data_IF_571536525060
#
_entry.id   IF_571536525060
#
_cell.length_a   1.000
_cell.length_b   1.000
_cell.length_c   1.000
_cell.angle_alpha   90.00
_cell.angle_beta   90.00
_cell.angle_gamma   90.00
#
_symmetry.space_group_name_H-M   'P 1'
#
loop_
_entity.id
_entity.type
_entity.pdbx_description
1 polymer ?
#
# COMPACT_ATOMS: atom_id res chain seq x y z
N UNK A 1 -85.61 34.13 14.80
CA UNK A 1 -85.93 34.48 13.66
C UNK A 1 -84.59 35.17 13.03
N UNK A 2 -84.02 34.02 11.83
CA UNK A 2 -83.00 34.86 10.97
C UNK A 2 -81.81 35.25 11.29
N UNK A 3 -80.92 35.18 11.03
CA UNK A 3 -80.17 34.70 9.45
C UNK A 3 -79.20 33.81 9.14
N UNK A 4 -78.87 32.83 8.28
CA UNK A 4 -77.29 32.51 7.94
C UNK A 4 -76.25 33.55 7.60
N UNK A 5 -75.21 33.76 7.55
CA UNK A 5 -74.24 34.52 6.48
C UNK A 5 -72.79 33.28 6.12
N UNK A 6 -72.83 33.07 4.56
CA UNK A 6 -72.08 32.24 4.09
C UNK A 6 -70.07 32.73 4.51
N UNK A 7 -69.58 31.20 3.94
CA UNK A 7 -67.99 32.01 3.97
C UNK A 7 -67.61 32.63 2.51
N UNK A 8 -66.32 33.39 3.26
CA UNK A 8 -65.40 33.96 1.72
C UNK A 8 -64.52 33.37 1.60
N UNK A 9 -64.00 33.24 0.09
CA UNK A 9 -62.85 32.14 -0.42
C UNK A 9 -61.63 32.49 -0.13
N UNK A 10 -60.65 32.18 -0.32
CA UNK A 10 -59.53 33.07 -1.55
C UNK A 10 -57.83 32.15 -1.01
N UNK A 11 -57.23 31.24 -1.11
CA UNK A 11 -55.81 31.34 -1.59
C UNK A 11 -55.30 30.02 -2.05
N UNK A 12 -55.83 29.96 -3.03
CA UNK A 12 -54.96 28.55 -3.93
C UNK A 12 -53.54 28.85 -4.22
N UNK A 13 -52.73 28.32 -3.96
CA UNK A 13 -51.61 28.02 -4.52
C UNK A 13 -50.83 27.19 -4.61
N UNK A 14 -50.63 26.26 -5.32
CA UNK A 14 -50.23 24.60 -5.38
C UNK A 14 -48.58 23.89 -5.36
N UNK A 15 -48.91 22.75 -5.27
CA UNK A 15 -47.51 22.02 -5.38
C UNK A 15 -46.37 21.83 -5.17
N UNK A 16 -45.73 20.62 -4.46
CA UNK A 16 -44.67 19.81 -4.32
C UNK A 16 -44.34 18.17 -4.19
N UNK A 17 -43.95 17.68 -5.29
CA UNK A 17 -43.81 16.25 -5.45
C UNK A 17 -43.13 15.77 -4.29
N UNK A 18 -44.04 14.89 -3.60
CA UNK A 18 -43.32 14.16 -2.45
C UNK A 18 -42.47 13.01 -3.29
N UNK A 19 -40.72 13.48 -3.25
CA UNK A 19 -39.58 12.72 -3.48
C UNK A 19 -39.53 11.87 -2.77
N UNK A 20 -39.92 10.68 -3.13
CA UNK A 20 -39.52 9.38 -3.00
C UNK A 20 -38.26 9.01 -3.32
N UNK A 21 -36.64 9.78 -2.91
CA UNK A 21 -35.55 9.05 -3.85
C UNK A 21 -34.86 9.59 -2.51
N UNK A 22 -35.02 8.93 -2.10
CA UNK A 22 -33.26 8.39 -1.43
C UNK A 22 -32.46 6.99 -2.34
N UNK A 23 -32.62 6.61 -2.80
CA UNK A 23 -31.36 6.21 -3.77
C UNK A 23 -30.09 6.49 -3.10
N UNK A 24 -30.00 5.80 -2.47
CA UNK A 24 -28.14 5.81 -1.41
C UNK A 24 -27.10 5.90 -2.91
N UNK A 25 -26.88 7.45 -3.38
CA UNK A 25 -26.12 7.61 -4.49
C UNK A 25 -24.86 6.65 -3.45
N UNK A 26 -24.45 6.02 -4.55
CA UNK A 26 -23.10 4.75 -3.45
C UNK A 26 -22.10 5.98 -4.44
N UNK A 27 -21.61 6.93 -3.96
CA UNK A 27 -20.57 7.98 -3.93
C UNK A 27 -19.37 6.73 -4.05
N UNK A 28 -18.81 7.29 -5.60
CA UNK A 28 -17.91 6.23 -6.00
C UNK A 28 -16.38 6.86 -4.83
N UNK A 29 -16.71 5.27 -3.89
CA UNK A 29 -15.72 5.45 -3.58
C UNK A 29 -14.02 5.76 -3.55
N UNK A 30 -13.60 6.86 -3.51
CA UNK A 30 -12.57 7.03 -4.18
C UNK A 30 -11.10 6.28 -4.09
N UNK A 31 -10.54 5.95 -4.51
CA UNK A 31 -9.30 5.12 -4.06
C UNK A 31 -8.16 6.16 -3.23
N UNK A 32 -7.44 6.09 -2.37
CA UNK A 32 -6.15 6.93 -1.82
C UNK A 32 -5.10 5.35 -2.20
N UNK A 33 -4.20 6.43 -2.77
CA UNK A 33 -3.30 5.47 -3.01
C UNK A 33 -1.65 5.91 -2.47
N UNK A 34 -0.95 5.65 -1.49
CA UNK A 34 -0.15 5.98 -0.98
C UNK A 34 1.14 4.97 -1.25
N UNK A 35 2.15 5.67 -1.61
CA UNK A 35 3.47 6.00 -2.21
C UNK A 35 4.63 6.05 -1.55
N UNK A 36 5.37 4.60 -1.01
CA UNK A 36 6.80 5.24 0.08
C UNK A 36 8.05 4.43 -1.10
N UNK A 37 8.91 5.27 -1.24
CA UNK A 37 9.70 5.56 -1.73
C UNK A 37 10.86 4.58 -0.94
N UNK A 38 11.97 4.32 -1.45
CA UNK A 38 12.85 3.44 -1.00
C UNK A 38 13.47 3.90 0.44
N UNK A 39 13.74 4.90 0.85
CA UNK A 39 14.17 5.41 1.88
C UNK A 39 13.20 5.87 3.21
N UNK A 40 11.94 5.41 2.48
CA UNK A 40 10.80 5.36 3.56
C UNK A 40 10.67 3.89 4.01
N UNK A 41 11.53 2.67 3.12
CA UNK A 41 11.20 1.22 3.43
C UNK A 41 12.71 0.92 3.51
N UNK A 42 14.06 1.37 4.56
CA UNK A 42 15.05 1.45 4.19
C UNK A 42 15.42 0.13 5.22
N UNK A 43 14.50 0.55 6.35
CA UNK A 43 14.80 -0.18 7.73
C UNK A 43 13.57 -0.75 8.07
N UNK A 44 13.97 -1.51 9.12
CA UNK A 44 12.44 -2.32 10.21
C UNK A 44 11.62 -0.87 10.61
N UNK A 45 12.53 0.00 11.15
CA UNK A 45 11.84 0.65 11.38
C UNK A 45 10.97 2.44 10.95
N UNK A 46 11.57 2.27 9.68
CA UNK A 46 10.69 2.59 8.51
C UNK A 46 9.89 1.70 8.38
N UNK A 47 9.90 0.98 7.75
CA UNK A 47 8.65 -0.22 7.86
C UNK A 47 7.30 -0.09 9.05
N UNK A 48 8.03 0.08 10.41
CA UNK A 48 7.11 0.54 11.73
C UNK A 48 6.20 1.96 10.89
N UNK A 49 7.19 2.65 10.56
CA UNK A 49 6.19 3.95 10.69
C UNK A 49 5.44 4.06 9.26
N UNK A 50 5.99 3.37 8.66
CA UNK A 50 5.14 3.75 6.79
C UNK A 50 3.41 2.69 8.16
N UNK A 51 3.78 1.40 8.24
CA UNK A 51 2.94 0.81 9.10
C UNK A 51 1.99 1.45 9.72
N UNK A 52 2.45 2.52 10.67
CA UNK A 52 1.40 3.43 11.63
C UNK A 52 0.51 4.22 10.63
N UNK A 53 1.31 4.96 9.81
CA UNK A 53 0.78 6.07 8.76
C UNK A 53 -0.17 4.99 8.10
N UNK A 54 -0.43 3.80 7.36
CA UNK A 54 -1.80 3.22 6.95
C UNK A 54 -2.05 2.87 7.84
N UNK A 55 -1.97 3.01 9.25
CA UNK A 55 -3.16 1.86 9.66
C UNK A 55 -4.05 3.59 10.36
N UNK A 56 -3.26 4.49 10.92
CA UNK A 56 -3.89 5.64 11.25
C UNK A 56 -5.06 5.92 10.44
N UNK A 57 -4.18 6.10 9.02
CA UNK A 57 -5.44 6.74 8.06
C UNK A 57 -6.61 5.20 7.85
N UNK A 58 -6.47 4.32 8.03
CA UNK A 58 -7.44 3.09 8.12
C UNK A 58 -8.41 2.85 9.32
N UNK A 59 -8.27 3.71 10.28
CA UNK A 59 -8.65 3.82 11.60
C UNK A 59 -9.23 4.95 11.23
N UNK A 60 -8.85 6.12 10.43
CA UNK A 60 -9.88 7.57 10.49
C UNK A 60 -10.85 7.44 9.28
N UNK A 61 -10.92 6.39 8.31
CA UNK A 61 -12.60 6.40 7.73
C UNK A 61 -12.62 4.78 6.98
N UNK A 62 -13.39 4.43 8.05
CA UNK A 62 -13.57 2.71 7.77
C UNK A 62 -14.17 2.60 6.56
N UNK A 63 -14.96 3.16 5.36
CA UNK A 63 -15.32 2.83 4.19
C UNK A 63 -14.24 2.86 3.15
N UNK A 64 -12.99 3.60 3.43
CA UNK A 64 -11.94 4.06 2.61
C UNK A 64 -11.06 2.51 1.59
N UNK A 65 -10.99 3.30 0.27
CA UNK A 65 -10.38 2.27 -0.13
C UNK A 65 -8.80 2.44 -0.81
N UNK A 66 -8.18 1.50 0.09
CA UNK A 66 -6.69 1.86 0.03
C UNK A 66 -5.90 0.97 -0.86
N UNK A 67 -4.80 1.90 -1.61
CA UNK A 67 -3.51 0.91 -2.06
C UNK A 67 -2.31 1.73 -1.57
N UNK A 68 -1.62 0.57 -1.42
CA UNK A 68 0.02 0.70 -1.04
C UNK A 68 0.98 0.50 -1.62
N UNK A 69 1.46 1.48 -2.41
CA UNK A 69 2.57 1.06 -3.57
C UNK A 69 4.16 1.37 -2.70
N UNK A 70 4.89 0.31 -2.51
CA UNK A 70 6.71 0.47 -2.36
C UNK A 70 7.60 0.21 -3.14
N UNK A 71 8.74 1.13 -3.28
CA UNK A 71 9.83 0.97 -3.84
C UNK A 71 10.65 -0.03 -3.12
N UNK A 72 11.82 -0.59 -3.58
CA UNK A 72 12.32 -1.20 -3.07
C UNK A 72 13.52 -0.72 -2.19
N UNK A 73 13.93 -1.80 -0.77
CA UNK A 73 14.67 -0.77 0.30
C UNK A 73 15.86 -0.33 -0.22
N UNK A 74 16.06 1.16 0.34
CA UNK A 74 16.57 1.90 -0.22
C UNK A 74 17.97 1.90 0.90
N UNK A 75 18.47 3.51 1.48
CA UNK A 75 20.01 3.51 2.56
C UNK A 75 20.77 3.05 1.94
N UNK A 76 21.76 2.96 2.28
CA UNK A 76 23.16 2.70 1.85
C UNK A 76 24.03 1.46 2.49
N UNK A 77 23.87 0.62 0.89
CA UNK A 77 23.62 0.55 -0.34
C UNK A 77 22.45 0.37 -0.52
N UNK A 78 21.14 0.65 -1.74
CA UNK A 78 20.16 0.49 -2.32
C UNK A 78 19.91 -0.73 -2.55
N UNK A 79 19.12 -1.13 -2.56
CA UNK A 79 18.66 -2.19 -3.32
C UNK A 79 18.94 -2.52 -4.77
N UNK A 80 18.16 -1.38 -5.38
CA UNK A 80 18.74 -1.37 -6.63
C UNK A 80 19.13 -1.37 -7.29
N UNK A 81 20.54 -0.56 -6.50
CA UNK A 81 21.20 -0.30 -7.25
C UNK A 81 22.92 -1.22 -7.13
N UNK A 82 22.46 -1.94 -5.99
CA UNK A 82 22.92 -3.22 -6.00
C UNK A 82 23.00 -4.79 -7.14
N UNK A 83 21.54 -4.62 -7.34
CA UNK A 83 20.67 -5.67 -8.33
C UNK A 83 21.30 -5.25 -9.73
N UNK A 84 21.48 -3.64 -9.68
CA UNK A 84 22.25 -3.26 -11.25
C UNK A 84 23.48 -3.35 -11.41
N UNK A 85 24.31 -3.60 -9.86
CA UNK A 85 25.55 -3.84 -10.05
C UNK A 85 25.95 -5.23 -10.13
N UNK A 86 25.34 -6.49 -10.00
CA UNK A 86 25.40 -7.76 -9.78
C UNK A 86 25.56 -8.20 -11.39
N UNK A 87 24.13 -7.51 -11.88
CA UNK A 87 24.12 -7.44 -13.36
C UNK A 87 25.63 -7.07 -14.54
N UNK A 88 26.23 -6.11 -13.76
CA UNK A 88 27.11 -5.47 -14.47
C UNK A 88 28.35 -6.14 -14.08
N UNK A 89 28.48 -7.04 -12.93
CA UNK A 89 29.79 -7.85 -12.27
C UNK A 89 29.65 -9.09 -13.16
N UNK A 90 28.50 -9.61 -13.33
CA UNK A 90 27.93 -11.09 -14.34
C UNK A 90 28.68 -10.77 -15.51
N UNK A 91 27.96 -9.39 -16.01
CA UNK A 91 28.48 -9.26 -17.69
C UNK A 91 29.93 -9.10 -17.89
N UNK A 92 30.52 -8.70 -16.93
CA UNK A 92 32.15 -8.37 -16.78
C UNK A 92 32.81 -9.61 -16.32
N UNK A 93 32.55 -10.95 -16.29
CA UNK A 93 32.82 -11.90 -15.91
C UNK A 93 33.42 -12.19 -14.27
N UNK A 94 32.97 -11.58 -13.56
CA UNK A 94 33.26 -11.08 -11.99
C UNK A 94 32.25 -11.71 -11.43
N UNK A 95 31.86 -13.39 -10.93
CA UNK A 95 30.67 -13.34 -10.76
C UNK A 95 30.92 -13.72 -9.63
N UNK A 96 31.99 -13.54 -8.29
CA UNK A 96 32.21 -13.76 -7.01
C UNK A 96 31.33 -11.99 -6.87
N UNK A 97 31.95 -11.42 -7.23
CA UNK A 97 31.18 -9.85 -7.09
C UNK A 97 29.75 -10.06 -7.55
N UNK A 98 29.44 -10.36 -8.28
CA UNK A 98 27.84 -10.61 -8.48
C UNK A 98 27.08 -11.90 -7.06
N UNK A 99 27.63 -12.98 -6.89
CA UNK A 99 26.93 -13.45 -5.85
C UNK A 99 27.43 -12.68 -4.61
N UNK A 100 28.28 -11.69 -3.98
CA UNK A 100 28.39 -11.10 -3.00
C UNK A 100 27.50 -10.07 -2.61
N UNK A 101 27.59 -9.62 -3.72
CA UNK A 101 26.36 -8.60 -4.02
C UNK A 101 24.88 -9.27 -4.26
N UNK A 102 23.98 -9.95 -4.24
CA UNK A 102 23.01 -10.57 -3.92
C UNK A 102 23.12 -11.21 -2.76
N UNK A 103 23.85 -11.80 -2.22
CA UNK A 103 24.26 -11.91 -0.75
C UNK A 103 23.95 -10.99 -0.09
N UNK A 104 24.34 -9.82 -0.03
CA UNK A 104 24.07 -8.63 0.68
C UNK A 104 22.74 -8.45 1.01
N UNK A 105 21.65 -8.08 -0.83
CA UNK A 105 20.79 -7.67 -0.75
C UNK A 105 19.46 -8.85 0.19
N UNK A 106 20.01 -10.18 0.00
CA UNK A 106 19.57 -11.16 0.91
C UNK A 106 19.67 -10.97 2.52
N UNK A 107 20.94 -10.66 2.89
CA UNK A 107 21.11 -10.49 4.34
C UNK A 107 20.26 -9.18 4.76
N UNK A 108 20.17 -8.10 3.83
CA UNK A 108 19.23 -6.86 4.37
C UNK A 108 17.54 -7.21 4.62
N UNK A 109 17.19 -7.84 3.38
CA UNK A 109 15.97 -8.59 3.45
C UNK A 109 15.65 -9.21 4.87
N UNK A 110 16.68 -10.19 4.84
CA UNK A 110 16.54 -11.18 6.02
C UNK A 110 16.55 -10.66 7.51
N UNK A 111 17.70 -9.52 7.77
CA UNK A 111 17.49 -8.75 9.34
C UNK A 111 16.78 -7.92 9.45
N UNK A 112 15.88 -7.24 8.52
CA UNK A 112 14.69 -6.28 8.23
C UNK A 112 13.55 -7.04 8.49
N UNK A 113 13.53 -8.67 7.86
CA UNK A 113 12.26 -9.13 8.44
C UNK A 113 11.94 -9.74 9.30
N UNK A 114 13.42 -10.66 10.47
CA UNK A 114 13.56 -10.84 11.54
C UNK A 114 13.31 -9.94 12.80
N UNK A 115 13.61 -8.15 12.07
CA UNK A 115 13.43 -7.38 13.20
C UNK A 115 11.99 -7.29 13.10
N UNK A 116 11.38 -7.43 12.53
CA UNK A 116 10.15 -6.62 12.29
C UNK A 116 9.01 -8.16 12.57
N UNK A 117 9.58 -9.29 12.18
CA UNK A 117 8.77 -10.11 12.76
C UNK A 117 8.92 -11.30 13.35
N UNK A 118 10.17 -11.26 13.51
CA UNK A 118 10.80 -12.21 14.50
C UNK A 118 9.72 -13.05 15.46
N UNK A 119 10.08 -14.71 15.50
CA UNK A 119 9.08 -15.10 16.40
C UNK A 119 7.43 -15.24 16.16
N UNK A 120 7.09 -14.52 14.80
CA UNK A 120 5.53 -14.98 14.64
C UNK A 120 5.05 -15.87 13.66
N UNK A 121 6.34 -17.05 13.17
CA UNK A 121 5.68 -17.57 12.39
C UNK A 121 6.07 -17.07 10.99
N UNK A 122 5.36 -15.93 10.66
CA UNK A 122 5.05 -15.36 9.22
C UNK A 122 6.71 -14.71 8.86
N UNK A 123 7.74 -14.68 9.47
CA UNK A 123 9.33 -14.17 8.96
C UNK A 123 9.86 -15.41 8.51
N UNK A 124 9.65 -16.16 8.96
CA UNK A 124 10.49 -17.94 8.18
C UNK A 124 9.67 -17.64 6.70
N UNK A 125 8.45 -17.60 6.85
CA UNK A 125 7.55 -18.08 5.01
C UNK A 125 8.18 -16.72 4.40
N UNK A 126 8.26 -15.39 5.19
CA UNK A 126 8.94 -14.35 3.96
C UNK A 126 10.24 -14.39 3.56
N UNK A 127 11.21 -15.22 4.95
CA UNK A 127 12.39 -15.40 4.34
C UNK A 127 12.25 -16.33 3.20
N UNK A 128 11.89 -17.64 3.36
CA UNK A 128 12.06 -18.69 2.00
C UNK A 128 11.84 -17.82 1.00
N UNK A 129 10.74 -16.71 0.39
CA UNK A 129 10.51 -16.20 -0.61
C UNK A 129 11.47 -15.30 -0.86
N UNK A 130 12.56 -14.77 0.16
CA UNK A 130 13.40 -13.60 -0.03
C UNK A 130 14.75 -14.87 -0.72
N UNK A 131 14.55 -16.05 0.37
CA UNK A 131 15.73 -17.11 -0.54
C UNK A 131 15.28 -17.73 -1.76
N UNK A 132 14.33 -17.75 -2.31
CA UNK A 132 13.84 -17.98 -3.36
C UNK A 132 14.32 -17.36 -4.96
N UNK A 133 13.86 -15.93 -4.48
CA UNK A 133 14.14 -14.89 -5.20
C UNK A 133 15.68 -14.45 -5.53
N UNK A 134 16.46 -14.36 -4.48
CA UNK A 134 18.01 -14.57 -4.98
C UNK A 134 18.40 -16.09 -5.13
N UNK A 135 18.08 -16.74 -5.33
CA UNK A 135 18.44 -18.19 -6.13
C UNK A 135 18.18 -18.07 -7.42
N UNK A 136 16.96 -17.71 -7.63
CA UNK A 136 16.39 -17.40 -9.19
C UNK A 136 17.31 -15.97 -9.91
N UNK A 137 17.67 -15.48 -9.42
CA UNK A 137 18.79 -14.40 -9.40
C UNK A 137 19.78 -14.74 -9.85
N UNK A 138 20.67 -15.80 -8.69
CA UNK A 138 21.82 -16.22 -8.87
C UNK A 138 21.96 -16.95 -10.51
N UNK A 139 20.49 -17.83 -10.85
CA UNK A 139 20.97 -18.62 -11.94
C UNK A 139 20.33 -18.03 -13.39
N UNK A 140 19.82 -16.78 -12.69
CA UNK A 140 19.48 -16.01 -14.23
C UNK A 140 21.07 -15.30 -14.19
N UNK A 141 21.85 -15.30 -14.05
CA UNK A 141 23.29 -14.07 -13.56
C UNK A 141 24.76 -15.01 -13.99
N UNK A 142 24.33 -16.12 -13.66
CA UNK A 142 25.07 -17.51 -14.51
C UNK A 142 25.04 -17.88 -15.23
N UNK A 143 23.58 -18.05 -15.97
CA UNK A 143 23.01 -18.74 -17.38
C UNK A 143 24.13 -17.83 -18.77
#
# INVERSE_FOLDING_TARGET
GLLRDQPQPGADQPQGPRRLGLRATMEPRCWTVNKFGGTSVASADCYRKVAKIVTDVINGDSQLRMAVVVSAMGGKPKVTDMLLQSVHAAAGGDMARADELLETVKTKYCNCIGELLGGTGRDEKLIAIIESDINDLTEILHA
#
